data_IF_922716658173
#
_entry.id   IF_922716658173
#
_cell.length_a   1.000
_cell.length_b   1.000
_cell.length_c   1.000
_cell.angle_alpha   90.00
_cell.angle_beta   90.00
_cell.angle_gamma   90.00
#
_symmetry.space_group_name_H-M   'P 1'
#
loop_
_entity.id
_entity.type
_entity.pdbx_description
1 polymer ?
#
# COMPACT_ATOMS: atom_id res chain seq x y z
N UNK A 1 15.97 1.41 34.36
CA UNK A 1 15.79 2.75 34.92
C UNK A 1 16.37 3.58 33.81
N UNK A 2 15.55 3.70 32.76
CA UNK A 2 14.10 5.30 32.87
C UNK A 2 12.86 4.71 32.84
N UNK A 3 12.04 4.76 33.21
CA UNK A 3 10.62 4.07 33.85
C UNK A 3 9.98 5.72 34.42
N UNK A 4 8.69 5.99 33.16
CA UNK A 4 7.78 6.68 34.18
C UNK A 4 7.53 7.85 34.47
N UNK A 5 7.30 8.90 34.33
CA UNK A 5 7.41 10.20 34.98
C UNK A 5 5.73 10.04 35.36
N UNK A 6 4.60 9.29 34.24
CA UNK A 6 3.05 9.04 34.63
C UNK A 6 2.87 8.07 34.06
N UNK A 7 1.96 6.82 35.11
CA UNK A 7 1.63 5.72 34.64
C UNK A 7 1.16 5.44 33.48
N UNK A 8 1.52 6.17 31.89
CA UNK A 8 0.89 6.19 31.10
C UNK A 8 1.63 6.11 30.05
N UNK A 9 1.75 4.50 29.56
CA UNK A 9 2.67 4.15 28.40
C UNK A 9 2.29 5.17 27.47
N UNK A 10 3.72 6.18 26.84
CA UNK A 10 3.87 6.80 25.88
C UNK A 10 3.16 6.23 24.39
N UNK A 11 2.02 7.12 24.04
CA UNK A 11 1.53 6.76 23.00
C UNK A 11 2.37 7.09 21.92
N UNK A 12 2.85 5.57 21.40
CA UNK A 12 3.17 5.78 20.07
C UNK A 12 2.55 6.31 19.29
N UNK A 13 3.56 7.25 18.68
CA UNK A 13 3.34 8.40 17.41
C UNK A 13 2.40 7.28 16.67
N UNK A 14 0.75 8.09 15.91
CA UNK A 14 0.29 7.29 14.78
C UNK A 14 1.13 6.13 14.24
N UNK A 15 0.82 5.14 13.28
CA UNK A 15 2.24 4.75 12.20
C UNK A 15 2.48 5.85 11.13
N UNK A 16 1.12 6.36 10.58
CA UNK A 16 1.57 7.15 9.72
C UNK A 16 2.44 8.82 9.99
N UNK A 17 2.53 9.23 11.32
CA UNK A 17 2.95 9.90 12.16
C UNK A 17 4.51 10.00 12.25
N UNK A 18 4.65 8.84 12.86
CA UNK A 18 6.41 8.26 12.80
C UNK A 18 7.08 8.08 11.48
N UNK A 19 5.71 7.56 10.64
CA UNK A 19 6.64 7.80 8.83
C UNK A 19 7.26 9.07 8.30
N UNK A 20 5.93 9.87 8.84
CA UNK A 20 6.22 11.38 8.24
C UNK A 20 7.39 11.96 8.76
N UNK A 21 7.56 12.04 10.17
CA UNK A 21 8.85 12.42 11.31
C UNK A 21 10.24 11.71 10.43
N UNK A 22 10.06 10.77 10.49
CA UNK A 22 11.19 9.84 9.74
C UNK A 22 11.72 10.45 8.38
N UNK A 23 10.95 10.39 7.19
CA UNK A 23 11.17 11.42 6.38
C UNK A 23 11.66 12.45 6.39
N UNK A 24 10.61 13.38 7.20
CA UNK A 24 11.11 14.69 7.42
C UNK A 24 12.56 14.93 7.88
N UNK A 25 12.67 13.85 8.56
CA UNK A 25 14.41 13.66 9.93
C UNK A 25 14.93 13.69 8.63
N UNK A 26 14.99 12.38 7.64
CA UNK A 26 16.19 11.75 6.58
C UNK A 26 16.19 13.19 5.32
N UNK A 27 15.17 13.81 5.67
CA UNK A 27 15.19 15.14 4.63
C UNK A 27 15.88 16.48 4.65
N UNK A 28 16.28 16.41 6.68
CA UNK A 28 16.85 17.62 6.88
C UNK A 28 18.74 16.66 7.13
N UNK A 29 18.97 15.47 7.28
CA UNK A 29 20.07 14.91 7.24
C UNK A 29 20.93 15.10 5.72
N UNK A 30 20.00 14.25 5.12
CA UNK A 30 20.91 13.77 3.99
C UNK A 30 20.46 14.68 2.26
N UNK A 31 19.62 15.26 2.61
CA UNK A 31 19.15 16.50 1.80
C UNK A 31 17.57 16.24 0.68
N UNK A 32 17.15 16.69 0.50
CA UNK A 32 15.69 16.26 -0.41
C UNK A 32 16.81 15.62 -1.64
N UNK A 33 17.35 16.37 -2.78
CA UNK A 33 17.78 15.81 -3.73
C UNK A 33 18.63 14.05 -3.71
N UNK A 34 18.83 13.61 -2.38
CA UNK A 34 19.63 12.10 -2.61
C UNK A 34 18.17 11.20 -2.00
N UNK A 35 17.84 11.94 -0.96
CA UNK A 35 15.94 11.15 -1.02
C UNK A 35 14.78 11.33 -2.34
N UNK A 36 14.90 12.25 -2.96
CA UNK A 36 14.23 12.24 -3.87
C UNK A 36 14.63 10.76 -5.57
N UNK A 37 16.18 11.08 -5.17
CA UNK A 37 16.87 9.75 -6.16
C UNK A 37 16.41 8.69 -5.56
N UNK A 38 16.82 8.18 -4.01
CA UNK A 38 16.37 7.25 -3.69
C UNK A 38 14.95 6.51 -3.68
N UNK A 39 13.64 7.79 -3.28
CA UNK A 39 12.25 7.65 -3.98
C UNK A 39 11.75 6.98 -5.22
N UNK A 40 12.56 7.84 -6.27
CA UNK A 40 12.23 7.65 -7.28
C UNK A 40 13.02 6.21 -8.20
N UNK A 41 13.54 5.42 -7.57
CA UNK A 41 14.30 4.23 -7.45
C UNK A 41 13.75 3.03 -6.78
N UNK A 42 12.86 3.33 -5.41
CA UNK A 42 11.85 2.90 -4.99
C UNK A 42 10.84 2.55 -5.43
N UNK A 43 10.23 3.70 -5.59
CA UNK A 43 8.85 3.99 -6.71
C UNK A 43 8.66 3.09 -8.13
N UNK A 44 10.12 2.98 -8.89
CA UNK A 44 10.37 2.24 -9.95
C UNK A 44 10.11 0.73 -9.38
N UNK A 45 10.71 0.62 -8.31
CA UNK A 45 11.16 -0.83 -8.37
C UNK A 45 9.48 -1.74 -7.74
N UNK A 46 9.12 -1.12 -7.07
CA UNK A 46 7.37 -1.21 -6.31
C UNK A 46 6.60 -0.99 -7.79
N UNK A 47 6.76 -0.31 -9.00
CA UNK A 47 6.23 -0.37 -10.12
C UNK A 47 6.68 -1.85 -10.69
N UNK A 48 7.90 -2.17 -10.91
CA UNK A 48 8.73 -3.29 -11.59
C UNK A 48 7.73 -4.48 -11.25
N UNK A 49 7.55 -4.56 -9.59
CA UNK A 49 7.23 -5.74 -8.53
C UNK A 49 5.61 -5.90 -8.88
N UNK A 50 5.01 -4.79 -9.33
CA UNK A 50 3.48 -4.61 -9.41
C UNK A 50 3.32 -5.41 -10.57
N UNK A 51 4.08 -4.95 -12.11
CA UNK A 51 3.50 -5.01 -12.90
C UNK A 51 3.99 -6.50 -13.49
N UNK A 52 4.87 -7.48 -12.83
CA UNK A 52 5.71 -8.55 -13.00
C UNK A 52 4.54 -9.95 -12.26
N UNK A 53 3.69 -9.42 -11.43
CA UNK A 53 2.89 -10.49 -10.69
C UNK A 53 2.26 -10.90 -11.60
N UNK A 54 1.48 -12.50 -11.67
CA UNK A 54 0.47 -12.95 -12.18
C UNK A 54 -1.06 -12.83 -12.03
N UNK A 55 -1.42 -12.50 -12.64
CA UNK A 55 -2.86 -11.63 -12.61
C UNK A 55 -3.53 -12.39 -12.90
N UNK A 56 -3.68 -14.09 -13.49
CA UNK A 56 -4.61 -15.22 -13.44
C UNK A 56 -4.57 -16.13 -12.18
N UNK A 57 -3.32 -15.64 -11.53
CA UNK A 57 -3.36 -16.80 -10.16
C UNK A 57 -3.69 -15.80 -9.06
N UNK A 58 -4.59 -15.04 -8.60
CA UNK A 58 -4.59 -14.11 -7.50
C UNK A 58 -4.16 -14.98 -5.98
N UNK A 59 -4.26 -15.72 -5.87
CA UNK A 59 -3.71 -16.87 -4.74
C UNK A 59 -2.33 -16.40 -4.55
N UNK A 60 -1.30 -16.75 -5.43
CA UNK A 60 -0.05 -16.63 -5.40
C UNK A 60 0.20 -15.49 -5.33
N UNK A 61 -0.67 -13.88 -5.96
CA UNK A 61 0.37 -12.36 -6.04
C UNK A 61 -0.41 -11.92 -5.16
N UNK A 62 -1.13 -12.52 -4.06
CA UNK A 62 -2.28 -10.90 -3.61
C UNK A 62 -1.97 -10.70 -2.66
N UNK A 63 -1.33 -11.81 -1.64
CA UNK A 63 -0.24 -11.21 -0.44
C UNK A 63 0.27 -9.85 -0.70
N UNK A 64 1.82 -10.43 -1.86
CA UNK A 64 2.72 -9.59 -2.27
C UNK A 64 2.60 -8.17 -2.59
N UNK A 65 1.00 -8.17 -3.51
CA UNK A 65 0.12 -7.34 -4.28
C UNK A 65 -0.22 -6.14 -3.06
N UNK A 66 -0.51 -6.76 -1.94
CA UNK A 66 -1.07 -6.16 -0.74
C UNK A 66 -0.08 -5.12 -0.15
N UNK A 67 0.62 -6.13 0.51
CA UNK A 67 2.07 -5.38 0.95
C UNK A 67 2.73 -4.54 0.38
N UNK A 68 2.41 -4.34 -1.06
CA UNK A 68 3.05 -3.05 -1.87
C UNK A 68 2.18 -1.88 -1.83
N UNK A 69 0.79 -2.55 -1.60
CA UNK A 69 -0.06 -1.47 -1.53
C UNK A 69 0.21 -0.58 0.34
N UNK A 70 0.44 -2.04 0.86
CA UNK A 70 0.75 -1.41 2.63
C UNK A 70 1.86 -0.39 2.28
N UNK A 71 3.20 -0.77 1.51
CA UNK A 71 4.12 0.02 1.33
C UNK A 71 4.05 1.62 0.93
N UNK A 72 3.75 1.45 0.05
CA UNK A 72 2.82 2.63 -0.89
C UNK A 72 1.99 3.63 0.00
N UNK A 73 1.04 2.75 0.51
CA UNK A 73 -0.41 3.82 1.65
C UNK A 73 0.87 4.51 3.32
N UNK A 74 1.89 3.35 3.75
CA UNK A 74 2.09 3.96 5.15
C UNK A 74 3.22 5.15 4.96
N UNK A 75 3.45 5.43 3.37
CA UNK A 75 4.34 6.87 2.88
C UNK A 75 3.66 7.97 2.77
N UNK A 76 4.26 9.25 3.05
CA UNK A 76 3.04 10.56 2.77
C UNK A 76 2.78 10.14 0.90
N UNK A 77 1.32 10.51 0.76
CA UNK A 77 0.91 11.20 -0.37
C UNK A 77 1.23 11.14 -1.71
N UNK A 78 2.62 12.29 -1.46
CA UNK A 78 3.57 12.33 -2.70
C UNK A 78 4.33 11.61 -2.81
N UNK A 79 4.81 10.74 -2.53
CA UNK A 79 5.99 9.90 -2.65
C UNK A 79 6.00 9.15 -3.30
N UNK A 80 5.29 8.24 -3.21
CA UNK A 80 4.80 6.87 -4.41
C UNK A 80 3.68 7.33 -5.14
N UNK A 81 3.38 7.79 -5.73
CA UNK A 81 1.70 8.91 -6.35
C UNK A 81 1.62 7.43 -7.70
N UNK A 82 2.94 7.48 -8.69
CA UNK A 82 2.63 6.27 -10.09
C UNK A 82 2.66 5.13 -9.65
N UNK A 83 3.84 4.52 -7.98
CA UNK A 83 3.26 3.06 -7.37
C UNK A 83 2.09 2.39 -7.16
N UNK A 84 1.17 3.88 -6.11
CA UNK A 84 -0.11 3.92 -5.92
C UNK A 84 -0.76 3.46 -6.98
N UNK A 85 -1.23 3.96 -7.71
CA UNK A 85 -1.77 3.98 -9.01
C UNK A 85 -1.45 2.90 -10.11
N UNK A 86 -0.10 2.22 -10.38
CA UNK A 86 0.02 0.48 -10.67
C UNK A 86 -0.36 0.03 -9.99
N UNK A 87 0.04 -0.09 -8.58
CA UNK A 87 -0.77 -1.28 -7.85
C UNK A 87 -1.74 -1.31 -7.51
N UNK A 88 -2.79 -0.45 -7.58
CA UNK A 88 -4.34 -0.46 -7.72
C UNK A 88 -4.71 -1.26 -9.18
N UNK A 89 -3.87 -0.39 -10.15
CA UNK A 89 -4.59 -0.78 -11.43
C UNK A 89 -4.09 -2.45 -11.79
N UNK A 90 -3.28 -3.49 -11.18
CA UNK A 90 -2.73 -4.59 -11.26
C UNK A 90 -4.06 -4.90 -10.12
N UNK A 91 -4.43 -4.34 -8.99
CA UNK A 91 -5.56 -5.14 -8.65
C UNK A 91 -6.52 -4.81 -8.83
N UNK A 92 -6.53 -4.18 -9.64
CA UNK A 92 -8.10 -3.89 -10.89
C UNK A 92 -7.85 -4.53 -12.09
N UNK A 93 -7.28 -5.40 -12.66
CA UNK A 93 -6.65 -6.12 -13.39
C UNK A 93 -6.90 -7.57 -13.39
N UNK A 94 -6.47 -7.72 -11.95
CA UNK A 94 -7.19 -8.99 -11.67
C UNK A 94 -8.30 -9.10 -11.20
N UNK A 95 -8.58 -8.25 -10.55
CA UNK A 95 -9.91 -8.35 -10.15
C UNK A 95 -10.80 -8.85 -12.10
N UNK A 96 -10.73 -7.67 -12.99
CA UNK A 96 -11.52 -8.16 -14.15
C UNK A 96 -11.38 -9.44 -14.69
N UNK A 97 -9.60 -10.07 -14.79
CA UNK A 97 -9.85 -11.22 -15.32
C UNK A 97 -10.31 -12.57 -14.14
N UNK A 98 -10.56 -12.38 -12.99
CA UNK A 98 -10.98 -13.16 -11.75
C UNK A 98 -12.74 -13.29 -11.59
N UNK A 99 -12.84 -12.13 -11.65
CA UNK A 99 -14.15 -11.80 -11.30
C UNK A 99 -15.46 -12.80 -12.26
N UNK A 100 -15.80 -13.80 -11.96
CA UNK A 100 -16.92 -14.81 -12.08
C UNK A 100 -18.22 -14.10 -12.26
N UNK A 101 -18.56 -13.44 -11.18
CA UNK A 101 -19.98 -13.09 -10.41
C UNK A 101 -20.20 -11.40 -10.10
N UNK A 102 -19.03 -11.15 -8.84
CA UNK A 102 -19.50 -9.61 -8.34
C UNK A 102 -18.22 -9.32 -8.02
N UNK A 103 -17.99 -8.31 -8.23
CA UNK A 103 -16.61 -7.75 -7.21
C UNK A 103 -16.72 -7.40 -6.21
N UNK A 104 -17.61 -7.47 -5.75
CA UNK A 104 -18.00 -7.48 -4.09
C UNK A 104 -17.85 -9.34 -3.59
N UNK A 105 -18.28 -10.47 -4.35
CA UNK A 105 -17.96 -11.59 -3.97
C UNK A 105 -16.46 -11.84 -4.51
N UNK A 106 -15.44 -11.20 -5.56
CA UNK A 106 -14.32 -11.56 -5.17
C UNK A 106 -13.26 -10.65 -4.62
N UNK A 107 -13.93 -9.57 -3.94
CA UNK A 107 -12.84 -9.21 -2.86
C UNK A 107 -13.29 -9.43 -1.54
N UNK A 108 -14.34 -10.33 -1.25
CA UNK A 108 -14.77 -11.06 -0.14
C UNK A 108 -13.71 -12.78 0.00
N UNK A 109 -13.78 -13.15 -1.46
CA UNK A 109 -13.10 -14.85 -1.73
C UNK A 109 -12.04 -14.57 -1.87
N UNK A 110 -11.05 -13.43 -2.37
CA UNK A 110 -9.70 -13.70 -3.45
C UNK A 110 -8.79 -12.57 -2.33
N UNK A 111 -9.50 -11.25 -1.62
CA UNK A 111 -8.93 -10.43 -1.29
C UNK A 111 -9.05 -10.75 0.16
N UNK A 112 -9.60 -10.43 0.74
CA UNK A 112 -9.89 -10.39 2.43
C UNK A 112 -9.42 -11.56 2.90
N UNK A 113 -9.00 -12.27 2.61
CA UNK A 113 -8.18 -14.03 3.14
C UNK A 113 -6.92 -13.25 3.26
N UNK A 114 -6.08 -12.71 2.38
CA UNK A 114 -4.74 -12.36 2.07
C UNK A 114 -4.46 -11.13 3.20
N UNK A 115 -5.53 -10.15 3.74
CA UNK A 115 -4.65 -9.22 4.45
C UNK A 115 -4.39 -9.28 5.79
N UNK A 116 -4.80 -10.40 6.02
CA UNK A 116 -3.97 -11.10 7.52
C UNK A 116 -2.54 -11.32 7.29
N UNK A 117 -2.50 -11.92 6.16
CA UNK A 117 -1.16 -12.26 5.91
C UNK A 117 -0.08 -11.58 5.34
N UNK A 118 -0.60 -10.39 5.12
CA UNK A 118 0.62 -9.38 4.23
C UNK A 118 0.71 -8.15 5.45
N UNK A 119 0.08 -8.40 6.50
CA UNK A 119 0.13 -7.41 7.26
C UNK A 119 -0.21 -6.20 6.68
N UNK A 120 -1.14 -5.78 5.93
CA UNK A 120 -1.94 -4.75 5.69
C UNK A 120 -3.13 -4.37 6.50
N UNK A 121 -2.06 -2.62 7.23
CA UNK A 121 -2.67 -1.98 8.32
C UNK A 121 -4.45 -1.64 8.24
N UNK A 122 -5.42 -2.01 9.03
CA UNK A 122 -6.32 -1.67 8.94
C UNK A 122 -6.45 -0.33 8.29
N UNK A 123 -5.70 0.66 8.92
CA UNK A 123 -6.06 2.25 8.70
C UNK A 123 -5.78 2.36 7.39
N UNK A 124 -5.38 1.40 6.50
CA UNK A 124 -4.88 1.76 5.12
C UNK A 124 -6.46 0.76 4.39
N UNK A 125 -7.02 -0.07 4.17
CA UNK A 125 -7.70 -1.13 3.77
C UNK A 125 -8.62 -0.37 3.42
N UNK A 126 -9.41 0.51 4.04
CA UNK A 126 -10.75 1.70 3.31
C UNK A 126 -10.30 2.51 2.17
N UNK A 127 -9.61 3.05 2.76
CA UNK A 127 -8.55 3.84 1.21
C UNK A 127 -8.66 3.32 0.51
N UNK A 128 -7.80 2.30 0.58
CA UNK A 128 -7.26 1.69 -0.74
C UNK A 128 -8.52 0.68 -1.43
N UNK A 129 -9.42 0.02 -0.54
CA UNK A 129 -11.05 0.00 -1.60
C UNK A 129 -11.89 0.75 -2.10
N UNK A 130 -12.20 1.81 -1.13
CA UNK A 130 -12.35 3.36 -2.31
C UNK A 130 -11.37 3.60 -3.65
N UNK A 131 -10.11 3.61 -3.30
CA UNK A 131 -9.27 3.63 -4.84
C UNK A 131 -9.46 2.64 -5.60
N UNK A 132 -9.79 1.85 -5.13
CA UNK A 132 -9.99 0.72 -6.32
C UNK A 132 -11.11 0.69 -6.42
N UNK A 133 -12.64 0.65 -5.91
CA UNK A 133 -13.93 1.16 -6.85
C UNK A 133 -13.77 2.15 -7.42
N UNK A 134 -13.36 3.17 -7.32
CA UNK A 134 -13.24 4.32 -8.41
C UNK A 134 -12.74 4.00 -9.79
N UNK A 135 -11.47 3.42 -9.08
CA UNK A 135 -10.92 2.83 -10.27
C UNK A 135 -11.91 1.86 -11.41
N UNK A 136 -11.73 0.82 -10.75
CA UNK A 136 -13.24 0.36 -11.37
C UNK A 136 -14.00 -0.03 -12.27
N UNK A 137 -14.61 1.92 -11.51
CA UNK A 137 -15.99 2.19 -12.48
C UNK A 137 -15.43 3.29 -13.97
N UNK A 138 -13.91 3.86 -13.78
CA UNK A 138 -13.29 4.12 -14.77
C UNK A 138 -12.80 3.47 -16.08
N UNK A 139 -12.38 2.28 -15.64
CA UNK A 139 -12.20 0.80 -16.52
C UNK A 139 -13.99 0.20 -17.28
N UNK A 140 -14.11 0.36 -18.24
CA UNK A 140 -15.25 -0.19 -19.14
C UNK A 140 -14.78 -1.70 -19.31
N UNK A 141 -15.96 -2.43 -18.93
CA UNK A 141 -16.04 -3.99 -18.97
C UNK A 141 -15.53 -4.28 -20.42
#
# INVERSE_FOLDING_TARGET
>A
VIPIAYGAMPSLPDKGLYHRRLVAGLWAVFGKSILYSAFSHWEREVCNRALAMDLRDPSSSMVDLLHLLQCTWSMPEKEFPVARRITIGVLAEMAHLNTRSSLQQWVTESVLPHLEESCCGSEHVASILTLFHKVMKTVPR
#
